data_IF_343059207514
#
_entry.id   IF_343059207514
#
_cell.length_a   1.000
_cell.length_b   1.000
_cell.length_c   1.000
_cell.angle_alpha   90.00
_cell.angle_beta   90.00
_cell.angle_gamma   90.00
#
_symmetry.space_group_name_H-M   'P 1'
#
loop_
_entity.id
_entity.type
_entity.pdbx_description
1 polymer ?
#
# COMPACT_ATOMS: atom_id res chain seq x y z
N UNK A 1 -4.64 5.26 -10.42
CA UNK A 1 -5.66 4.85 -9.43
C UNK A 1 -6.90 6.03 -8.66
N UNK A 2 -8.18 5.95 -8.42
CA UNK A 2 -8.35 6.85 -7.84
C UNK A 2 -8.51 6.28 -6.56
N UNK A 3 -8.20 6.77 -5.36
CA UNK A 3 -8.09 6.76 -3.79
C UNK A 3 -9.24 7.02 -3.05
N UNK A 4 -9.08 6.25 -2.19
CA UNK A 4 -10.89 7.08 -1.38
C UNK A 4 -10.34 8.52 -1.08
N UNK A 5 -11.34 9.24 -0.64
CA UNK A 5 -10.80 11.02 -0.05
C UNK A 5 -10.57 10.81 1.11
N UNK A 6 -9.46 11.30 0.97
CA UNK A 6 -8.30 11.75 2.23
C UNK A 6 -7.06 10.96 1.92
N UNK A 7 -7.34 9.83 1.34
CA UNK A 7 -5.83 8.96 1.16
C UNK A 7 -5.01 9.41 0.91
N UNK A 8 -5.57 10.81 -0.45
CA UNK A 8 -4.19 11.76 -1.27
C UNK A 8 -3.58 12.55 0.03
N UNK A 9 -4.11 12.40 0.53
CA UNK A 9 -3.55 14.15 2.08
C UNK A 9 -2.80 13.18 2.70
N UNK A 10 -3.23 12.11 2.95
CA UNK A 10 -2.08 10.85 3.99
C UNK A 10 -0.63 10.63 3.03
N UNK A 11 -1.30 10.28 1.98
CA UNK A 11 -0.05 10.21 1.00
C UNK A 11 1.28 11.50 0.79
N UNK A 12 0.11 12.39 0.47
CA UNK A 12 0.92 13.75 0.91
C UNK A 12 2.17 13.96 1.71
N UNK A 13 1.30 13.38 2.63
CA UNK A 13 2.10 13.66 4.13
C UNK A 13 3.28 13.04 4.19
N UNK A 14 2.81 11.46 3.74
CA UNK A 14 3.88 10.67 3.84
C UNK A 14 5.09 10.91 2.77
N UNK A 15 4.93 11.12 1.63
CA UNK A 15 5.53 12.13 0.40
C UNK A 15 6.73 13.18 1.26
N UNK A 16 5.66 14.27 1.80
CA UNK A 16 6.86 15.31 2.44
C UNK A 16 7.47 15.01 3.50
N UNK A 17 7.50 14.25 4.51
CA UNK A 17 8.32 13.19 5.39
C UNK A 17 9.39 12.68 4.86
N UNK A 18 8.89 11.83 3.49
CA UNK A 18 10.18 11.01 2.35
C UNK A 18 11.48 12.34 2.14
N UNK A 19 10.74 13.29 1.35
CA UNK A 19 11.45 14.70 0.95
C UNK A 19 12.65 15.23 1.88
N UNK A 20 11.72 15.25 3.07
CA UNK A 20 12.60 16.02 4.60
C UNK A 20 13.53 14.95 5.29
N UNK A 21 13.28 13.93 5.06
CA UNK A 21 14.38 12.87 5.13
C UNK A 21 14.56 11.83 4.56
N UNK A 22 16.10 12.08 3.75
CA UNK A 22 15.88 11.67 2.51
C UNK A 22 16.66 10.17 2.60
N UNK A 23 16.70 9.70 3.49
CA UNK A 23 17.89 8.62 3.74
C UNK A 23 17.01 7.29 4.66
N UNK A 24 15.49 7.46 4.05
CA UNK A 24 14.15 7.03 4.41
C UNK A 24 13.78 6.29 3.35
N UNK A 25 13.87 4.37 3.45
CA UNK A 25 13.53 3.81 2.66
C UNK A 25 11.76 3.79 3.09
N UNK A 26 11.08 3.35 1.88
CA UNK A 26 9.44 3.15 1.96
C UNK A 26 9.19 2.13 1.27
N UNK A 27 8.52 1.01 2.13
CA UNK A 27 7.63 -0.08 1.86
C UNK A 27 6.40 -0.21 1.64
N UNK A 28 5.70 -0.29 0.53
CA UNK A 28 4.34 -0.48 0.37
C UNK A 28 3.89 -1.74 -0.05
N UNK A 29 2.95 -1.83 0.69
CA UNK A 29 2.77 -3.48 0.54
C UNK A 29 0.74 -3.62 0.70
N UNK A 30 0.70 -4.41 -0.44
CA UNK A 30 -1.17 -4.42 -0.75
C UNK A 30 -1.63 -6.10 -0.12
N UNK A 31 -2.88 -5.89 0.12
CA UNK A 31 -3.61 -6.70 0.79
C UNK A 31 -4.92 -7.15 0.27
N UNK A 32 -5.69 -8.23 0.14
CA UNK A 32 -6.94 -8.58 -0.02
C UNK A 32 -7.67 -9.10 1.11
N UNK A 33 -9.00 -9.49 0.83
CA UNK A 33 -9.86 -10.32 1.48
C UNK A 33 -9.40 -11.52 0.70
N UNK A 34 -9.97 -12.71 1.18
CA UNK A 34 -9.89 -14.16 1.04
C UNK A 34 -11.09 -14.42 -0.38
N UNK A 35 -11.71 -13.28 -0.68
CA UNK A 35 -12.65 -13.43 -1.93
C UNK A 35 -11.87 -13.55 -3.28
N UNK A 36 -12.10 -15.00 -3.83
CA UNK A 36 -11.60 -14.79 -4.84
C UNK A 36 -10.41 -15.87 -5.04
N UNK A 37 -9.71 -16.61 -6.21
CA UNK A 37 -8.56 -17.03 -6.80
C UNK A 37 -7.11 -16.11 -6.20
N UNK A 38 -6.21 -16.98 -5.35
CA UNK A 38 -5.31 -16.54 -4.73
C UNK A 38 -4.78 -15.79 -5.76
N UNK A 39 -4.25 -16.18 -6.83
CA UNK A 39 -3.23 -15.98 -8.15
C UNK A 39 -4.06 -14.18 -8.58
N UNK A 40 -5.32 -14.29 -8.77
CA UNK A 40 -5.58 -12.36 -9.08
C UNK A 40 -5.76 -12.25 -7.95
N UNK A 41 -5.70 -11.96 -6.79
CA UNK A 41 -5.62 -11.52 -4.76
C UNK A 41 -4.39 -10.74 -5.15
N UNK A 42 -3.29 -11.67 -5.50
CA UNK A 42 -2.05 -11.75 -5.61
C UNK A 42 -1.61 -10.36 -6.71
N UNK A 43 -2.02 -10.67 -7.76
CA UNK A 43 -1.64 -9.62 -8.27
C UNK A 43 -2.60 -7.94 -8.01
N UNK A 44 -4.12 -8.49 -7.87
CA UNK A 44 -4.66 -7.23 -7.28
C UNK A 44 -4.19 -6.15 -6.63
N UNK A 45 -3.38 -6.98 -5.07
CA UNK A 45 -2.92 -6.24 -4.23
C UNK A 45 -1.45 -5.92 -4.54
N UNK A 46 -0.49 -6.55 -5.56
CA UNK A 46 0.55 -5.49 -6.04
C UNK A 46 -0.05 -4.62 -7.11
N UNK A 47 -0.83 -4.13 -7.85
CA UNK A 47 -1.00 -3.38 -8.30
C UNK A 47 -1.90 -1.83 -7.49
N UNK A 48 -2.22 -2.45 -6.78
CA UNK A 48 -2.58 -0.94 -5.53
C UNK A 48 -1.91 -0.76 -5.46
N UNK A 49 -0.52 -1.91 -4.56
CA UNK A 49 0.54 -0.75 -4.07
C UNK A 49 0.92 -0.42 -4.72
N UNK A 50 1.45 -0.64 -5.92
CA UNK A 50 2.15 -0.12 -6.87
C UNK A 50 1.82 1.39 -7.20
N UNK A 51 0.32 1.38 -7.54
CA UNK A 51 -0.71 3.08 -7.64
C UNK A 51 -0.10 3.62 -6.65
N UNK A 52 -0.03 3.09 -5.33
CA UNK A 52 0.54 4.45 -4.25
C UNK A 52 1.72 4.72 -4.23
N UNK A 53 2.85 3.50 -4.88
CA UNK A 53 4.18 4.01 -5.16
C UNK A 53 3.93 4.52 -6.32
N UNK A 54 3.00 5.07 -7.25
CA UNK A 54 3.25 5.26 -8.56
C UNK A 54 3.19 7.48 -7.94
N UNK A 55 2.44 7.16 -7.15
CA UNK A 55 1.69 8.67 -6.53
C UNK A 55 2.96 9.02 -5.50
N UNK A 56 3.70 8.21 -4.94
CA UNK A 56 4.65 8.88 -4.26
C UNK A 56 6.05 9.72 -5.24
N UNK A 57 5.99 8.41 -6.46
CA UNK A 57 6.62 9.05 -7.26
C UNK A 57 6.59 10.54 -7.82
N UNK A 58 5.38 10.25 -8.20
CA UNK A 58 4.76 11.73 -8.54
C UNK A 58 4.91 12.96 -7.67
N UNK A 59 5.33 12.77 -6.57
CA UNK A 59 5.20 13.98 -5.42
C UNK A 59 7.13 13.66 -5.01
N UNK A 60 7.92 13.27 -5.79
CA UNK A 60 9.48 13.31 -5.84
C UNK A 60 9.86 12.61 -4.98
N UNK A 61 9.28 11.54 -4.42
CA UNK A 61 10.25 10.25 -4.02
C UNK A 61 10.75 9.66 -4.97
N UNK A 62 12.09 9.12 -4.82
CA UNK A 62 12.43 8.36 -5.63
C UNK A 62 12.49 7.10 -5.93
N UNK A 63 12.03 6.48 -6.98
CA UNK A 63 12.27 5.15 -7.16
C UNK A 63 12.70 4.05 -5.93
N UNK A 64 14.12 4.43 -6.54
CA UNK A 64 15.30 3.63 -5.45
C UNK A 64 14.65 3.66 -4.20
N UNK A 65 13.79 4.26 -3.41
CA UNK A 65 13.80 4.44 -2.60
C UNK A 65 12.75 3.55 -1.58
N UNK A 66 11.64 3.33 -2.92
CA UNK A 66 10.43 2.10 -2.35
C UNK A 66 10.50 1.17 -2.88
N UNK A 67 9.85 0.27 -2.57
CA UNK A 67 9.85 -1.25 -2.26
C UNK A 67 7.93 -1.36 -2.41
N UNK A 68 7.67 -2.16 -3.64
CA UNK A 68 6.27 -2.74 -3.68
C UNK A 68 5.82 -4.61 -3.32
N UNK A 69 5.34 -4.75 -2.56
CA UNK A 69 4.92 -5.82 -2.62
C UNK A 69 3.47 -6.43 -2.08
N UNK A 70 2.84 -7.50 -3.18
CA UNK A 70 1.58 -8.06 -2.95
C UNK A 70 1.58 -9.20 -2.35
N UNK A 71 0.70 -9.00 -0.87
CA UNK A 71 0.78 -10.31 -0.18
C UNK A 71 -0.69 -10.71 -0.68
N UNK A 72 -1.61 -10.70 -1.44
CA UNK A 72 -3.01 -11.04 -1.69
C UNK A 72 -3.85 -11.38 -0.36
N UNK A 73 -3.97 -12.49 -0.32
CA UNK A 73 -4.92 -12.66 1.09
C UNK A 73 -4.25 -12.93 2.44
N UNK A 74 -2.82 -13.31 1.96
CA UNK A 74 -2.36 -13.47 3.63
C UNK A 74 -1.81 -12.16 4.19
N UNK A 75 -1.44 -12.86 5.50
CA UNK A 75 -1.75 -11.75 6.84
C UNK A 75 -3.18 -11.16 6.66
N UNK A 76 -3.90 -11.64 6.90
CA UNK A 76 -5.40 -10.83 7.92
C UNK A 76 -5.71 -10.00 8.82
N UNK A 77 -5.53 -9.16 9.03
CA UNK A 77 -5.62 -7.85 9.96
C UNK A 77 -7.58 -8.41 11.19
N UNK A 78 -8.46 -8.72 10.38
CA UNK A 78 -9.55 -9.01 10.97
C UNK A 78 -9.97 -10.61 10.11
N UNK A 79 -11.68 -10.51 10.57
CA UNK A 79 -12.34 -11.76 9.89
C UNK A 79 -12.53 -11.77 8.68
N UNK A 80 -12.29 -12.83 7.75
CA UNK A 80 -12.51 -12.71 6.76
C UNK A 80 -14.09 -13.13 6.46
N UNK A 81 -14.75 -13.66 8.03
CA UNK A 81 -16.74 -14.16 7.67
C UNK A 81 -17.20 -13.14 7.49
N UNK A 82 -16.50 -12.41 7.96
CA UNK A 82 -17.56 -10.88 8.15
C UNK A 82 -17.45 -9.28 7.02
N UNK A 83 -18.20 -8.95 6.59
CA UNK A 83 -17.60 -7.83 5.36
C UNK A 83 -16.83 -6.78 6.12
N UNK A 84 -17.52 -6.30 7.41
CA UNK A 84 -16.30 -5.55 8.09
C UNK A 84 -15.05 -5.63 8.25
N UNK A 85 -15.25 -7.19 8.51
CA UNK A 85 -13.68 -7.50 8.45
C UNK A 85 -12.67 -7.86 7.19
N UNK A 86 -13.52 -8.26 6.42
CA UNK A 86 -13.31 -8.02 4.91
C UNK A 86 -12.59 -7.02 4.48
N UNK A 87 -13.46 -5.55 4.52
CA UNK A 87 -13.01 -4.24 4.60
C UNK A 87 -11.69 -4.19 5.20
N UNK A 88 -11.15 -4.53 6.18
CA UNK A 88 -10.51 -3.96 7.06
C UNK A 88 -8.76 -5.37 6.20
N UNK A 89 -9.04 -5.96 5.69
CA UNK A 89 -8.25 -6.41 5.11
C UNK A 89 -7.72 -6.32 3.43
N UNK A 90 -8.68 -5.47 2.88
CA UNK A 90 -8.58 -4.53 1.74
C UNK A 90 -7.71 -3.13 1.96
N UNK A 91 -6.80 -3.77 2.06
CA UNK A 91 -5.82 -2.35 2.70
C UNK A 91 -4.16 -2.28 1.69
N UNK A 92 -3.57 -1.06 1.76
CA UNK A 92 -2.36 -1.06 1.48
C UNK A 92 -1.61 -0.36 2.91
N UNK A 93 -0.24 -1.25 3.29
CA UNK A 93 0.20 -0.63 4.06
C UNK A 93 1.45 0.04 3.52
N UNK A 94 2.10 1.06 4.59
CA UNK A 94 3.43 2.22 4.24
C UNK A 94 3.95 2.04 5.24
N UNK A 95 5.01 1.25 5.26
CA UNK A 95 6.15 1.18 6.30
C UNK A 95 7.38 2.20 6.19
N UNK A 96 8.13 2.94 6.90
CA UNK A 96 8.78 3.94 6.85
C UNK A 96 10.27 3.32 7.20
N UNK A 97 11.25 2.87 6.75
CA UNK A 97 12.34 2.05 7.70
C UNK A 97 13.93 3.68 7.09
N UNK A 98 14.23 3.61 8.04
CA UNK A 98 15.72 4.26 8.25
C UNK A 98 16.47 3.16 7.28
N UNK A 99 17.13 3.89 6.79
CA UNK A 99 18.69 3.63 5.82
C UNK A 99 19.98 3.01 6.14
#
# INVERSE_FOLDING_TARGET
AVFKTGFNRTLDSVAKVLTEYDKTKVIVSGYTDNIGKAAYNNELSLKRARAVADYLILRDVSPARISVYGYGSQYPIASNATEAGRAQNRRVTITLQQM
#
